data_IF_390479366329
#
_entry.id   IF_390479366329
#
_cell.length_a   1.000
_cell.length_b   1.000
_cell.length_c   1.000
_cell.angle_alpha   90.00
_cell.angle_beta   90.00
_cell.angle_gamma   90.00
#
_symmetry.space_group_name_H-M   'P 1'
#
loop_
_entity.id
_entity.type
_entity.pdbx_description
1 polymer ?
#
# COMPACT_ATOMS: atom_id res chain seq x y z
N UNK A 1 -21.28 -19.92 14.67
CA UNK A 1 -20.24 -19.42 13.78
C UNK A 1 -21.10 -18.87 12.93
N UNK A 2 -22.26 -19.13 12.51
CA UNK A 2 -23.02 -18.38 11.73
C UNK A 2 -24.95 -18.44 11.74
N UNK A 3 -24.97 -16.72 12.39
CA UNK A 3 -25.93 -17.07 13.31
C UNK A 3 -27.17 -15.93 12.70
N UNK A 4 -26.73 -14.95 12.06
CA UNK A 4 -27.17 -14.06 11.16
C UNK A 4 -28.01 -14.38 9.83
N UNK A 5 -29.07 -14.06 9.82
CA UNK A 5 -30.03 -14.18 8.31
C UNK A 5 -29.48 -12.13 7.75
N UNK A 6 -30.20 -12.24 6.58
CA UNK A 6 -29.50 -12.93 5.64
C UNK A 6 -27.86 -13.60 5.40
N UNK A 7 -27.17 -15.04 5.13
CA UNK A 7 -26.27 -15.48 5.64
C UNK A 7 -24.84 -14.37 5.23
N UNK A 8 -24.75 -13.29 4.33
CA UNK A 8 -23.80 -12.93 4.17
C UNK A 8 -23.71 -11.48 4.70
N UNK A 9 -24.53 -10.99 6.27
CA UNK A 9 -24.35 -10.39 7.14
C UNK A 9 -23.39 -10.69 8.22
N UNK A 10 -23.18 -12.28 8.12
CA UNK A 10 -22.12 -12.99 8.90
C UNK A 10 -20.65 -12.13 8.80
N UNK A 11 -20.61 -11.57 7.29
CA UNK A 11 -19.15 -11.22 7.21
C UNK A 11 -18.96 -9.73 7.79
N UNK A 12 -19.99 -8.82 8.34
CA UNK A 12 -20.35 -7.31 8.32
C UNK A 12 -20.45 -7.55 9.90
N UNK A 13 -21.35 -8.27 10.64
CA UNK A 13 -21.88 -7.63 11.77
C UNK A 13 -21.14 -9.35 12.59
N UNK A 14 -20.51 -10.55 12.08
CA UNK A 14 -20.25 -11.43 13.27
C UNK A 14 -18.60 -10.91 13.32
N UNK A 15 -18.30 -10.67 14.69
CA UNK A 15 -17.09 -10.15 14.97
C UNK A 15 -15.98 -11.37 14.57
N UNK A 16 -16.14 -12.58 14.55
CA UNK A 16 -14.61 -13.42 14.50
C UNK A 16 -15.06 -13.61 12.39
N UNK A 17 -15.76 -13.65 11.94
CA UNK A 17 -15.85 -13.54 10.72
C UNK A 17 -15.33 -11.96 9.67
N UNK A 18 -15.56 -11.06 10.68
CA UNK A 18 -15.07 -9.63 10.33
C UNK A 18 -13.69 -9.82 11.03
N UNK A 19 -13.11 -9.86 11.69
CA UNK A 19 -11.70 -10.20 12.17
C UNK A 19 -10.86 -11.22 11.00
N UNK A 20 -11.66 -12.39 10.62
CA UNK A 20 -11.09 -13.21 9.85
C UNK A 20 -10.39 -12.47 8.55
N UNK A 21 -12.13 -12.10 8.00
CA UNK A 21 -11.88 -10.93 6.34
C UNK A 21 -10.60 -10.13 6.62
N UNK A 22 -11.11 -9.16 7.91
CA UNK A 22 -9.89 -7.96 7.90
C UNK A 22 -8.44 -8.81 7.61
N UNK A 23 -8.13 -9.99 8.36
CA UNK A 23 -6.73 -10.38 8.39
C UNK A 23 -6.28 -10.65 7.32
N UNK A 24 -6.91 -11.42 6.21
CA UNK A 24 -7.48 -12.08 4.73
C UNK A 24 -6.55 -10.65 4.16
N UNK A 25 -8.15 -9.85 4.05
CA UNK A 25 -7.09 -8.69 3.40
C UNK A 25 -5.73 -7.89 4.18
N UNK A 26 -5.94 -7.85 4.66
CA UNK A 26 -4.42 -7.50 5.54
C UNK A 26 -3.06 -7.95 4.78
N UNK A 27 -3.25 -9.50 5.35
CA UNK A 27 -1.95 -9.88 4.36
C UNK A 27 -2.20 -9.74 3.22
N UNK A 28 -2.90 -10.04 2.29
CA UNK A 28 -3.06 -9.77 0.84
C UNK A 28 -2.63 -8.53 0.46
N UNK A 29 -2.94 -7.86 1.18
CA UNK A 29 -2.43 -5.70 1.06
C UNK A 29 -1.26 -5.95 1.24
N UNK A 30 -0.51 -6.51 2.33
CA UNK A 30 0.95 -6.24 2.90
C UNK A 30 2.01 -7.23 1.62
N UNK A 31 1.29 -8.51 0.97
CA UNK A 31 1.92 -9.01 0.22
C UNK A 31 1.98 -8.26 -1.32
N UNK A 32 0.90 -7.16 -1.46
CA UNK A 32 0.80 -6.67 -3.00
C UNK A 32 1.97 -5.66 -2.94
N UNK A 33 1.93 -4.88 -1.23
CA UNK A 33 2.70 -3.71 -0.81
C UNK A 33 4.00 -3.87 -1.43
N UNK A 34 4.97 -4.68 -0.52
CA UNK A 34 5.61 -5.70 -0.55
C UNK A 34 6.51 -5.87 -1.98
N UNK A 35 5.46 -6.61 -2.36
CA UNK A 35 5.64 -6.97 -4.12
C UNK A 35 6.01 -5.75 -5.07
N UNK A 36 5.25 -4.39 -4.38
CA UNK A 36 5.00 -3.57 -5.60
C UNK A 36 6.65 -2.79 -4.92
N UNK A 37 6.89 -2.69 -3.78
CA UNK A 37 7.99 -1.97 -3.08
C UNK A 37 8.93 -2.99 -4.00
N UNK A 38 9.58 -4.20 -3.61
CA UNK A 38 10.50 -5.00 -4.42
C UNK A 38 10.45 -5.12 -6.15
N UNK A 39 9.36 -4.80 -6.76
CA UNK A 39 9.29 -4.27 -8.13
C UNK A 39 9.68 -3.20 -7.85
N UNK A 40 9.20 -2.17 -7.78
CA UNK A 40 9.74 -0.31 -7.98
C UNK A 40 11.10 -0.19 -7.37
N UNK A 41 11.77 -0.60 -6.31
CA UNK A 41 12.77 -0.45 -5.76
C UNK A 41 14.36 -1.35 -6.73
N UNK A 42 14.03 -1.98 -7.65
CA UNK A 42 14.36 -2.98 -8.78
C UNK A 42 14.61 -2.01 -10.49
N UNK A 43 13.38 -1.62 -10.67
CA UNK A 43 13.42 -0.50 -11.32
C UNK A 43 14.29 0.72 -11.58
N UNK A 44 14.58 1.14 -13.01
CA UNK A 44 15.06 1.93 -12.79
C UNK A 44 14.82 3.95 -12.83
N UNK A 45 14.06 3.73 -11.31
CA UNK A 45 13.66 5.18 -11.09
C UNK A 45 14.29 6.24 -10.59
N UNK A 46 13.82 7.43 -10.79
CA UNK A 46 14.47 8.81 -10.36
C UNK A 46 14.06 8.49 -8.81
N UNK A 47 15.37 9.34 -7.80
CA UNK A 47 15.86 8.71 -6.36
C UNK A 47 14.33 9.04 -5.73
N UNK A 48 13.59 10.55 -5.97
CA UNK A 48 12.14 10.97 -5.37
C UNK A 48 11.58 9.88 -5.58
N UNK A 49 11.39 8.96 -6.60
CA UNK A 49 10.20 8.04 -6.47
C UNK A 49 10.17 6.92 -5.92
N UNK A 50 11.81 6.29 -5.92
CA UNK A 50 12.25 5.38 -5.37
C UNK A 50 12.43 5.46 -3.61
N UNK A 51 12.89 6.66 -2.96
CA UNK A 51 12.29 6.79 -1.37
C UNK A 51 10.66 6.66 -0.98
N UNK A 52 10.06 6.71 -2.14
CA UNK A 52 8.72 6.59 -1.76
C UNK A 52 8.36 4.90 -1.68
N UNK A 53 8.97 4.08 -2.65
CA UNK A 53 8.66 2.69 -2.53
C UNK A 53 9.42 1.63 -1.11
N UNK A 54 10.39 2.76 -0.68
CA UNK A 54 11.12 2.54 0.55
C UNK A 54 9.81 2.41 1.80
N UNK A 55 9.50 3.90 1.82
CA UNK A 55 8.32 4.08 2.72
C UNK A 55 6.98 3.59 2.50
N UNK A 56 7.29 2.80 1.29
CA UNK A 56 5.64 1.80 1.28
C UNK A 56 5.92 0.44 1.95
N UNK A 57 7.08 -0.08 1.85
CA UNK A 57 7.84 -1.44 2.97
C UNK A 57 7.94 -0.89 4.06
N UNK A 58 8.01 -0.03 4.48
CA UNK A 58 8.27 0.87 6.16
C UNK A 58 6.49 0.79 6.67
N UNK A 59 6.06 1.30 5.87
CA UNK A 59 4.84 1.74 6.16
C UNK A 59 3.84 0.13 6.48
N UNK A 60 4.08 -0.44 5.25
CA UNK A 60 2.56 -1.48 5.38
C UNK A 60 3.70 -2.80 6.44
N UNK A 61 4.77 -2.67 6.68
CA UNK A 61 5.25 -3.75 7.55
C UNK A 61 4.94 -3.48 9.12
N UNK A 62 5.10 -2.28 9.17
CA UNK A 62 4.66 -1.21 10.15
C UNK A 62 3.03 -1.67 10.66
N UNK A 63 1.82 -1.25 9.56
CA UNK A 63 1.01 -1.37 9.19
C UNK A 63 0.47 -2.92 9.77
N UNK A 64 1.33 -3.81 9.46
CA UNK A 64 0.63 -5.27 10.16
C UNK A 64 1.28 -5.86 11.04
N UNK A 65 2.61 -5.08 11.56
CA UNK A 65 2.99 -5.76 13.32
C UNK A 65 2.33 -4.99 14.01
N UNK A 66 1.63 -3.44 14.06
CA UNK A 66 0.58 -3.24 14.86
C UNK A 66 -0.51 -3.66 15.12
N UNK A 67 -1.24 -4.43 13.66
CA UNK A 67 -2.38 -4.98 13.68
C UNK A 67 -2.59 -6.41 14.30
N UNK A 68 -1.48 -7.07 14.57
CA UNK A 68 -1.13 -8.26 14.96
C UNK A 68 -1.00 -7.51 16.48
N UNK A 69 -0.16 -6.80 17.05
CA UNK A 69 0.31 -5.94 18.57
C UNK A 69 -1.41 -5.79 19.03
N UNK A 70 -2.21 -4.83 18.11
CA UNK A 70 -3.24 -4.35 19.02
C UNK A 70 -4.26 -5.80 19.22
N UNK A 71 -4.39 -6.94 18.58
CA UNK A 71 -4.94 -8.04 19.30
C UNK A 71 -4.47 -8.87 20.13
N UNK A 72 -2.86 -8.77 20.34
CA UNK A 72 -1.80 -9.56 21.41
C UNK A 72 -1.99 -8.98 23.02
N UNK A 73 -1.89 -7.21 22.19
CA UNK A 73 -2.00 -6.55 23.81
C UNK A 73 -3.42 -5.95 24.38
N UNK A 74 -4.07 -5.97 23.65
CA UNK A 74 -5.39 -4.93 23.93
C UNK A 74 -5.74 -3.92 23.93
N UNK A 75 -4.51 -3.20 23.48
CA UNK A 75 -3.93 -1.74 24.48
C UNK A 75 -4.56 -0.81 22.88
N UNK A 76 -5.67 -0.35 23.63
CA UNK A 76 -6.48 1.17 22.57
C UNK A 76 -5.21 1.79 22.02
N UNK A 77 -4.86 2.37 22.56
CA UNK A 77 -3.22 3.27 21.75
C UNK A 77 -2.89 2.60 20.83
N UNK A 78 -2.55 1.64 20.73
CA UNK A 78 -1.80 1.03 19.67
C UNK A 78 -3.30 1.15 18.36
N UNK A 79 -4.29 0.95 19.10
CA UNK A 79 -5.60 1.11 17.74
C UNK A 79 -5.06 2.25 17.05
N UNK A 80 -5.00 3.13 17.76
CA UNK A 80 -4.64 4.60 17.65
C UNK A 80 -3.24 5.42 16.41
N UNK A 81 -2.52 4.35 17.02
CA UNK A 81 -1.52 4.48 16.07
C UNK A 81 -1.24 3.42 14.56
N UNK A 82 -2.36 2.51 14.43
CA UNK A 82 -2.50 1.86 13.92
C UNK A 82 -3.16 2.42 12.80
N UNK A 83 -4.53 2.89 13.02
CA UNK A 83 -5.56 4.12 12.28
C UNK A 83 -4.66 5.07 11.26
N UNK A 84 -3.77 5.57 12.37
CA UNK A 84 -2.82 6.95 11.77
C UNK A 84 -1.71 6.46 10.61
N UNK A 85 -1.34 5.23 11.08
CA UNK A 85 -0.52 4.49 10.20
C UNK A 85 -1.25 3.85 9.15
N UNK A 86 -2.02 3.63 9.02
CA UNK A 86 -3.13 3.24 7.77
C UNK A 86 -3.09 4.41 6.83
N UNK A 87 -3.40 5.56 7.16
CA UNK A 87 -3.40 6.89 6.88
C UNK A 87 -2.00 7.51 5.66
N UNK A 88 -0.91 7.47 6.47
CA UNK A 88 0.22 7.59 6.13
C UNK A 88 0.73 6.33 4.83
N UNK A 89 0.53 5.15 5.31
CA UNK A 89 0.67 3.93 3.92
C UNK A 89 -0.31 4.42 2.58
N UNK A 90 -1.71 4.63 3.37
CA UNK A 90 -2.23 5.11 1.93
C UNK A 90 -1.60 6.55 0.98
N UNK A 91 -1.29 7.48 1.87
CA UNK A 91 -1.04 8.94 1.20
C UNK A 91 0.33 8.41 0.36
N UNK A 92 1.49 7.50 1.38
CA UNK A 92 2.24 6.97 0.42
C UNK A 92 2.12 6.42 -0.68
N UNK A 93 1.51 5.64 -1.00
CA UNK A 93 0.67 5.48 -2.21
C UNK A 93 0.22 5.55 -2.93
N UNK A 94 -0.72 6.58 -2.85
CA UNK A 94 -1.40 7.48 -3.85
C UNK A 94 -0.14 8.70 -4.36
N UNK A 95 1.04 8.88 -3.33
CA UNK A 95 2.21 9.18 -4.00
C UNK A 95 3.29 9.01 -5.02
N UNK A 96 3.53 7.47 -4.48
CA UNK A 96 4.16 6.86 -5.25
C UNK A 96 3.39 6.54 -6.81
N UNK A 97 2.22 6.12 -6.71
CA UNK A 97 1.41 6.17 -7.73
C UNK A 97 1.12 7.86 -9.01
N UNK A 98 1.73 8.44 -8.08
CA UNK A 98 1.68 10.02 -8.83
C UNK A 98 2.69 10.25 -9.92
N UNK A 99 4.17 10.28 -8.40
CA UNK A 99 5.10 10.21 -9.33
C UNK A 99 5.61 9.21 -10.46
N UNK A 100 5.15 7.86 -10.28
CA UNK A 100 5.47 7.12 -11.34
C UNK A 100 4.85 7.93 -12.85
N UNK A 101 3.64 8.65 -12.41
CA UNK A 101 3.45 8.90 -14.25
C UNK A 101 3.88 10.08 -14.50
N UNK A 102 4.23 11.00 -13.21
CA UNK A 102 5.40 11.95 -14.01
C UNK A 102 6.06 11.79 -14.29
N UNK A 103 6.95 10.57 -14.12
CA UNK A 103 8.16 9.99 -14.29
C UNK A 103 8.20 9.48 -16.06
N UNK A 104 6.64 8.54 -16.26
CA UNK A 104 6.52 8.36 -17.40
C UNK A 104 6.29 9.13 -18.08
N UNK A 105 5.47 10.51 -17.98
CA UNK A 105 5.14 11.85 -18.64
C UNK A 105 6.50 12.22 -19.14
N UNK A 106 8.04 12.96 -18.70
CA UNK A 106 8.91 13.34 -19.05
C UNK A 106 9.95 11.98 -20.05
N UNK A 107 9.41 10.90 -19.96
CA UNK A 107 10.33 9.91 -20.71
C UNK A 107 9.93 10.37 -22.22
N UNK A 108 8.24 10.74 -22.77
CA UNK A 108 7.87 10.87 -23.49
C UNK A 108 7.82 11.91 -24.41
N UNK A 109 8.72 12.94 -24.31
CA UNK A 109 9.27 14.32 -24.61
C UNK A 109 10.49 14.04 -25.48
N UNK A 110 11.49 13.56 -24.79
CA UNK A 110 12.97 12.99 -25.32
C UNK A 110 12.42 12.89 -27.17
N UNK A 111 12.51 13.31 -27.81
CA UNK A 111 12.42 13.42 -29.10
C UNK A 111 13.51 14.01 -29.71
N UNK A 112 14.45 13.31 -30.34
CA UNK A 112 16.01 14.26 -30.76
C UNK A 112 15.98 14.76 -31.85
N UNK A 113 15.85 16.09 -31.89
CA UNK A 113 15.84 17.02 -32.79
C UNK A 113 16.81 17.40 -33.56
N UNK A 114 17.41 16.26 -33.45
CA UNK A 114 19.18 16.12 -34.70
C UNK A 114 18.07 15.16 -36.09
N UNK A 115 16.76 15.14 -36.48
CA UNK A 115 16.31 14.80 -37.92
C UNK A 115 15.87 15.82 -38.74
N UNK A 116 16.25 16.81 -38.46
CA UNK A 116 15.41 17.84 -39.38
C UNK A 116 16.33 18.70 -40.00
N UNK A 117 17.97 18.16 -40.16
CA UNK A 117 18.65 19.36 -40.34
C UNK A 117 19.76 18.90 -42.11
N UNK A 118 19.40 18.09 -42.91
CA UNK A 118 19.93 17.40 -43.62
C UNK A 118 18.72 17.56 -44.77
N UNK A 119 18.77 18.89 -45.47
CA UNK A 119 18.86 19.10 -46.77
C UNK A 119 20.36 19.06 -48.05
#
# INVERSE_FOLDING_TARGET
MFNFHPFWVNFIINQATVQFCHRLIATLTALTVLTSAVLGLRAELPPGVRDRFLLLALFVSVQYLLGMATIVLGAVELGYVHELNAVLLFATAVATRHGLRGAMGGQRVVVPLAAQGAE
#
